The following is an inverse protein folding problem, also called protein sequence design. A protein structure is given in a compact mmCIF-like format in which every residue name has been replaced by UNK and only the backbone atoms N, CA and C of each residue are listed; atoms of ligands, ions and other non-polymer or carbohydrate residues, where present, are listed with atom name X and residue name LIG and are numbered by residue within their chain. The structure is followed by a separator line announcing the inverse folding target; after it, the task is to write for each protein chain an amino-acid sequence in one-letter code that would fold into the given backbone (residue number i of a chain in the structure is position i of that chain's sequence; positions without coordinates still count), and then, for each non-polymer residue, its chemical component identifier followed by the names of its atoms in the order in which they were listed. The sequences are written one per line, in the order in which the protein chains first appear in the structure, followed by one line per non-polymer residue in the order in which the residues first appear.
data_IF_175707794887
#
_entry.id   IF_175707794887
#
_cell.length_a   1.000
_cell.length_b   1.000
_cell.length_c   1.000
_cell.angle_alpha   90.00
_cell.angle_beta   90.00
_cell.angle_gamma   90.00
#
_symmetry.space_group_name_H-M   'P 1'
#
loop_
_entity.id
_entity.type
_entity.pdbx_description
1 polymer ?
#
# COMPACT_ATOMS: atom_id res chain seq x y z
N UNK A 1 -32.01 1.32 -15.48
CA UNK A 1 -31.00 -0.18 -16.12
C UNK A 1 -30.36 -0.50 -15.28
N UNK A 2 -30.61 -1.41 -14.44
CA UNK A 2 -29.51 -2.60 -13.77
C UNK A 2 -27.73 -2.91 -14.37
N UNK A 3 -26.93 -1.77 -14.50
CA UNK A 3 -25.95 -1.89 -14.47
C UNK A 3 -24.40 -2.75 -13.75
N UNK A 4 -25.25 -4.02 -13.46
CA UNK A 4 -24.18 -4.95 -13.29
C UNK A 4 -23.69 -5.89 -13.93
N UNK A 5 -22.57 -5.62 -14.25
CA UNK A 5 -21.82 -6.12 -14.48
C UNK A 5 -21.05 -7.16 -13.97
N UNK A 6 -21.84 -8.27 -14.69
CA UNK A 6 -21.86 -9.97 -14.50
C UNK A 6 -20.56 -10.60 -14.79
N UNK A 7 -19.77 -10.24 -14.51
CA UNK A 7 -18.30 -11.35 -15.18
C UNK A 7 -17.81 -12.17 -14.18
N UNK A 8 -18.42 -12.42 -13.18
CA UNK A 8 -18.21 -13.76 -12.17
C UNK A 8 -19.43 -14.52 -11.90
N UNK A 9 -20.00 -15.58 -13.00
CA UNK A 9 -20.87 -16.14 -12.74
C UNK A 9 -20.77 -16.98 -13.52
N UNK A 10 -19.64 -17.06 -14.03
CA UNK A 10 -19.54 -18.77 -15.45
C UNK A 10 -18.02 -19.70 -14.80
N UNK A 11 -17.99 -20.31 -13.84
CA UNK A 11 -17.07 -21.34 -13.73
C UNK A 11 -16.15 -21.41 -12.75
N UNK A 12 -15.56 -20.16 -11.95
CA UNK A 12 -14.35 -20.09 -11.47
C UNK A 12 -14.84 -20.44 -9.38
N UNK A 13 -14.84 -21.63 -9.06
CA UNK A 13 -15.03 -21.64 -7.64
C UNK A 13 -13.62 -21.00 -6.66
N UNK A 14 -13.09 -20.28 -7.19
CA UNK A 14 -12.32 -19.38 -6.51
C UNK A 14 -13.28 -18.04 -5.80
N UNK A 15 -13.41 -17.48 -6.87
CA UNK A 15 -14.97 -16.53 -6.66
C UNK A 15 -16.10 -16.64 -6.50
N UNK A 16 -16.47 -17.91 -5.92
CA UNK A 16 -17.78 -18.11 -6.30
C UNK A 16 -18.15 -17.59 -4.97
N UNK A 17 -19.73 -17.13 -5.02
CA UNK A 17 -20.69 -16.64 -3.95
C UNK A 17 -19.77 -15.44 -3.43
N UNK A 18 -19.20 -14.40 -3.96
CA UNK A 18 -18.44 -13.18 -3.11
C UNK A 18 -19.24 -12.25 -4.59
N UNK A 19 -19.80 -11.10 -3.82
CA UNK A 19 -20.27 -10.23 -4.89
C UNK A 19 -19.03 -8.91 -5.12
N UNK A 20 -18.97 -8.36 -6.16
CA UNK A 20 -18.04 -6.87 -5.60
C UNK A 20 -18.51 -6.02 -6.36
N UNK A 21 -18.67 -4.93 -5.80
CA UNK A 21 -18.98 -3.57 -6.24
C UNK A 21 -18.61 -3.15 -7.37
N UNK A 22 -19.63 -2.21 -7.89
CA UNK A 22 -18.63 -1.30 -9.76
C UNK A 22 -17.49 -0.55 -9.02
N UNK A 23 -17.52 -0.23 -8.44
CA UNK A 23 -16.58 0.68 -7.81
C UNK A 23 -15.15 0.36 -7.58
N UNK A 24 -15.45 -1.09 -7.22
CA UNK A 24 -14.06 -1.93 -7.38
C UNK A 24 -13.68 -2.56 -8.17
N UNK A 25 -14.69 -3.43 -8.74
CA UNK A 25 -14.06 -3.55 -9.67
C UNK A 25 -13.50 -2.66 -11.26
N UNK A 26 -14.20 -1.29 -10.96
CA UNK A 26 -13.45 -0.33 -11.77
C UNK A 26 -11.94 0.17 -11.67
N UNK A 27 -11.84 -0.03 -10.48
CA UNK A 27 -10.34 0.20 -10.04
C UNK A 27 -9.48 -0.98 -10.24
N UNK A 28 -9.63 -2.27 -10.52
CA UNK A 28 -9.08 -3.42 -11.08
C UNK A 28 -9.03 -3.27 -12.62
N UNK A 29 -9.79 -2.59 -13.45
CA UNK A 29 -10.27 -2.27 -14.71
C UNK A 29 -9.27 -1.18 -14.87
N UNK A 30 -9.58 0.08 -14.21
CA UNK A 30 -8.12 1.47 -14.57
C UNK A 30 -6.80 0.42 -14.33
N UNK A 31 -6.63 -0.39 -13.30
CA UNK A 31 -5.31 -0.81 -12.83
C UNK A 31 -4.60 -1.50 -14.34
N UNK A 32 -5.86 -2.47 -14.69
CA UNK A 32 -5.41 -3.63 -15.79
C UNK A 32 -5.55 -2.76 -17.34
N UNK A 33 -5.79 -1.35 -17.54
CA UNK A 33 -6.28 -0.77 -18.74
C UNK A 33 -7.17 -1.74 -19.24
N UNK A 34 -8.67 -1.77 -18.66
CA UNK A 34 -9.62 -2.53 -19.06
C UNK A 34 -9.05 -3.67 -19.60
N UNK A 35 -8.49 -4.62 -19.64
CA UNK A 35 -8.18 -5.99 -20.02
C UNK A 35 -8.48 -6.93 -19.31
N UNK A 36 -9.14 -7.52 -19.41
CA UNK A 36 -10.01 -8.10 -18.39
C UNK A 36 -10.02 -9.48 -18.11
N UNK A 37 -9.30 -10.53 -18.60
CA UNK A 37 -8.06 -11.54 -18.50
C UNK A 37 -7.24 -11.04 -16.91
N UNK A 38 -6.70 -10.29 -17.34
CA UNK A 38 -5.87 -9.47 -15.93
C UNK A 38 -6.25 -9.23 -14.58
N UNK A 39 -7.52 -8.41 -15.07
CA UNK A 39 -8.43 -7.98 -13.89
C UNK A 39 -8.59 -9.49 -12.90
N UNK A 40 -8.93 -9.77 -13.91
CA UNK A 40 -9.82 -11.75 -13.10
C UNK A 40 -8.78 -12.32 -12.27
N UNK A 41 -7.23 -12.68 -12.85
CA UNK A 41 -7.00 -13.01 -12.44
C UNK A 41 -6.40 -12.44 -11.29
N UNK A 42 -6.52 -10.88 -11.17
CA UNK A 42 -5.58 -9.90 -10.10
C UNK A 42 -6.61 -10.35 -8.90
N UNK A 43 -8.53 -10.09 -8.80
CA UNK A 43 -9.17 -10.20 -8.48
C UNK A 43 -9.15 -11.47 -7.19
N UNK A 44 -8.55 -12.69 -8.00
CA UNK A 44 -8.87 -13.94 -8.18
C UNK A 44 -7.58 -14.56 -6.77
N UNK A 45 -6.57 -13.53 -7.49
CA UNK A 45 -4.72 -13.77 -6.15
C UNK A 45 -5.40 -12.86 -4.57
N UNK A 46 -6.22 -11.76 -5.12
CA UNK A 46 -6.59 -10.86 -4.18
C UNK A 46 -7.53 -11.80 -2.83
N UNK A 47 -8.73 -12.38 -3.71
CA UNK A 47 -9.28 -13.47 -3.26
C UNK A 47 -8.51 -14.65 -2.37
N UNK A 48 -7.68 -15.34 -2.59
CA UNK A 48 -7.02 -16.45 -2.59
C UNK A 48 -6.00 -15.57 -1.07
N UNK A 49 -5.49 -14.17 -1.69
CA UNK A 49 -5.20 -13.83 -0.47
C UNK A 49 -5.64 -13.67 1.05
N UNK A 50 -6.79 -13.26 0.30
CA UNK A 50 -7.84 -12.66 1.91
C UNK A 50 -8.28 -13.92 2.43
N UNK A 51 -8.26 -14.97 1.84
CA UNK A 51 -8.70 -16.23 2.94
C UNK A 51 -7.72 -16.96 2.99
N UNK A 52 -6.55 -16.83 3.03
CA UNK A 52 -5.04 -17.25 3.80
C UNK A 52 -4.75 -16.27 4.67
N UNK A 53 -5.02 -15.17 4.48
CA UNK A 53 -4.54 -14.23 5.40
C UNK A 53 -5.71 -12.97 6.12
N UNK A 54 -6.91 -13.51 6.35
CA UNK A 54 -8.15 -13.06 6.97
C UNK A 54 -7.77 -11.67 7.98
N UNK A 55 -7.05 -11.97 9.19
CA UNK A 55 -6.66 -10.58 10.27
C UNK A 55 -6.16 -9.78 9.29
N UNK A 56 -5.40 -10.14 8.08
CA UNK A 56 -4.83 -8.95 7.63
C UNK A 56 -5.26 -7.92 6.67
N UNK A 57 -7.20 -8.11 6.68
CA UNK A 57 -8.24 -7.45 5.75
C UNK A 57 -9.49 -7.61 6.61
N UNK A 58 -8.96 -7.71 8.03
CA UNK A 58 -10.24 -6.81 9.40
C UNK A 58 -9.61 -5.57 9.86
N UNK A 59 -10.70 -5.12 10.73
CA UNK A 59 -10.39 -4.17 11.36
C UNK A 59 -9.48 -4.00 12.11
N UNK A 60 -8.73 -2.77 11.79
CA UNK A 60 -7.37 -2.60 12.78
C UNK A 60 -8.01 -2.49 14.35
N UNK A 61 -7.79 -2.80 15.04
CA UNK A 61 -8.58 -2.97 16.71
C UNK A 61 -8.42 -1.15 16.99
N UNK A 62 -9.46 -0.32 17.94
CA UNK A 62 -9.20 0.52 18.22
C UNK A 62 -8.34 0.88 19.23
N UNK A 63 -8.04 -0.08 20.17
CA UNK A 63 -6.74 0.37 20.88
C UNK A 63 -5.75 0.51 20.22
N UNK A 64 -5.32 0.02 19.09
CA UNK A 64 -4.61 0.02 18.04
C UNK A 64 -4.66 1.73 16.98
N UNK A 65 -5.77 2.09 16.72
CA UNK A 65 -5.85 3.05 16.39
C UNK A 65 -5.84 4.86 17.12
N UNK A 66 -5.38 4.31 18.22
CA UNK A 66 -5.11 5.77 19.61
C UNK A 66 -3.71 5.83 19.51
N UNK A 67 -2.94 4.82 19.22
CA UNK A 67 -1.00 4.73 19.39
C UNK A 67 -0.84 6.26 18.62
N UNK A 68 -0.26 7.22 19.30
CA UNK A 68 0.48 7.75 19.45
C UNK A 68 1.90 7.75 18.14
N UNK A 69 2.15 6.57 18.30
CA UNK A 69 3.22 6.22 17.77
C UNK A 69 3.02 6.28 15.96
N UNK A 70 1.91 5.35 15.32
CA UNK A 70 1.20 5.62 14.31
C UNK A 70 1.35 6.79 13.39
N UNK A 71 1.36 7.60 14.01
CA UNK A 71 1.70 9.17 13.14
C UNK A 71 3.04 8.97 12.91
N UNK A 72 3.83 8.09 13.18
CA UNK A 72 5.76 8.23 12.77
C UNK A 72 5.68 7.14 11.79
N UNK A 73 4.77 6.15 11.55
CA UNK A 73 5.05 5.25 11.02
C UNK A 73 4.36 4.95 9.74
N UNK A 74 3.40 5.35 9.02
CA UNK A 74 3.06 5.47 7.84
C UNK A 74 2.25 6.81 7.59
N UNK A 75 2.23 7.32 6.49
CA UNK A 75 1.50 8.90 5.98
C UNK A 75 1.42 8.75 4.35
N UNK A 76 0.50 9.50 4.08
CA UNK A 76 0.25 9.85 2.35
C UNK A 76 0.70 11.05 2.56
N UNK A 77 1.47 12.05 2.00
CA UNK A 77 2.15 13.07 1.71
C UNK A 77 0.57 14.15 0.87
N UNK A 78 0.69 14.92 1.54
CA UNK A 78 -0.75 15.79 0.56
C UNK A 78 -0.43 16.50 -0.42
N UNK A 79 1.06 16.57 -0.98
CA UNK A 79 1.14 16.93 -2.45
C UNK A 79 1.42 15.72 -3.09
N UNK A 80 1.01 15.71 -4.51
CA UNK A 80 0.94 14.97 -5.25
C UNK A 80 2.75 15.21 -5.81
N UNK A 81 3.18 14.30 -6.88
CA UNK A 81 4.12 14.49 -7.54
C UNK A 81 3.09 15.68 -8.79
N UNK A 82 4.58 15.54 -9.86
CA UNK A 82 4.01 16.47 -11.10
C UNK A 82 3.32 15.53 -12.38
N UNK A 83 3.95 14.57 -11.87
CA UNK A 83 3.27 13.09 -12.87
C UNK A 83 1.83 12.83 -12.41
N UNK A 84 1.02 13.56 -11.40
CA UNK A 84 0.07 13.39 -10.55
C UNK A 84 0.02 12.52 -9.24
N UNK A 85 1.32 11.45 -9.12
CA UNK A 85 1.09 10.78 -8.27
C UNK A 85 1.18 11.17 -6.99
N UNK A 86 0.47 10.36 -5.69
CA UNK A 86 1.04 10.27 -4.99
C UNK A 86 1.80 9.77 -4.08
N UNK A 87 2.35 10.27 -2.81
CA UNK A 87 3.53 9.81 -2.59
C UNK A 87 3.28 8.96 -0.69
N UNK A 88 3.29 8.12 -0.52
CA UNK A 88 3.30 7.03 0.22
C UNK A 88 4.62 6.77 0.98
N UNK A 89 4.40 7.66 2.29
CA UNK A 89 5.83 7.74 3.11
C UNK A 89 5.64 6.85 4.35
N UNK A 90 6.84 5.71 4.44
CA UNK A 90 6.89 4.73 5.80
C UNK A 90 7.92 5.17 6.14
N UNK A 91 8.05 4.71 7.77
CA UNK A 91 9.35 4.78 8.52
C UNK A 91 9.47 4.00 9.44
N UNK A 92 10.35 2.73 9.18
CA UNK A 92 10.12 1.34 9.57
C UNK A 92 10.79 0.89 11.13
N UNK A 93 11.70 2.19 11.21
CA UNK A 93 12.62 2.23 12.72
C UNK A 93 11.59 2.60 13.61
N UNK A 94 10.56 3.65 12.87
CA UNK A 94 9.26 4.25 13.98
C UNK A 94 8.55 3.42 14.65
N UNK A 95 7.98 1.92 14.01
CA UNK A 95 6.70 0.76 14.56
C UNK A 95 8.08 -0.19 15.54
N UNK A 96 6.80 -0.18 16.66
CA UNK A 96 7.67 -1.03 17.62
C UNK A 96 6.98 -2.43 17.58
N UNK A 97 7.55 -3.55 17.64
CA UNK A 97 6.55 -4.70 17.27
C UNK A 97 6.16 -5.65 18.80
N UNK A 98 6.24 -4.81 19.56
CA UNK A 98 6.06 -4.82 21.18
C UNK A 98 4.32 -4.32 21.55
N UNK A 99 4.69 -2.81 20.78
CA UNK A 99 3.13 -1.94 21.15
C UNK A 99 2.44 -2.22 20.10
N UNK A 100 2.50 -2.26 18.54
CA UNK A 100 1.94 -2.84 17.14
C UNK A 100 2.42 -3.66 16.94
N UNK A 101 1.81 -5.29 17.44
CA UNK A 101 2.30 -6.80 16.70
C UNK A 101 2.29 -6.71 14.93
N UNK A 102 2.86 -7.32 14.33
CA UNK A 102 3.17 -7.82 12.91
C UNK A 102 1.86 -7.97 12.54
N UNK A 103 0.87 -8.50 12.73
CA UNK A 103 -0.42 -9.23 12.16
C UNK A 103 -1.19 -7.73 12.06
N UNK A 104 -1.05 -6.86 13.62
CA UNK A 104 -1.76 -5.55 13.33
C UNK A 104 -1.05 -5.07 12.43
N UNK A 105 0.01 -4.61 12.46
CA UNK A 105 1.07 -3.60 11.69
C UNK A 105 0.93 -4.12 9.89
N UNK A 106 0.49 -5.37 9.43
CA UNK A 106 -0.35 -5.57 8.00
C UNK A 106 -1.15 -5.08 7.79
N UNK A 107 -2.36 -4.95 8.94
CA UNK A 107 -3.80 -4.53 8.91
C UNK A 107 -3.45 -2.73 8.97
N UNK A 108 -2.75 -2.43 9.40
CA UNK A 108 -2.39 -0.41 9.33
C UNK A 108 -2.00 -0.66 7.51
N UNK A 109 -1.08 -1.09 7.27
CA UNK A 109 -0.23 -1.27 6.17
C UNK A 109 -1.50 -1.20 4.96
N UNK A 110 -2.01 -2.39 5.08
CA UNK A 110 -3.63 -2.89 4.19
C UNK A 110 -4.39 -1.51 4.17
N UNK A 111 -4.54 -0.72 4.98
CA UNK A 111 -5.36 0.22 5.49
C UNK A 111 -5.51 1.54 4.49
N UNK A 112 -4.02 2.14 5.12
CA UNK A 112 -3.42 3.13 4.34
C UNK A 112 -3.59 3.03 2.37
N UNK A 113 -3.73 1.33 2.23
CA UNK A 113 -3.14 1.60 0.51
C UNK A 113 -4.34 1.14 -0.05
N UNK A 114 -5.25 0.72 0.61
CA UNK A 114 -6.86 0.73 -0.18
C UNK A 114 -7.67 2.04 0.46
N UNK A 115 -7.39 3.11 1.68
CA UNK A 115 -7.47 4.23 1.62
C UNK A 115 -7.03 5.11 0.20
N UNK A 116 -5.61 4.79 -0.36
CA UNK A 116 -5.66 5.72 -1.12
C UNK A 116 -5.92 5.31 -2.73
N UNK A 117 -6.30 4.08 -2.72
CA UNK A 117 -7.14 3.75 -3.60
C UNK A 117 -8.43 4.43 -3.92
N UNK A 118 -9.37 4.75 -3.22
CA UNK A 118 -10.31 5.53 -2.99
C UNK A 118 -10.61 6.90 -3.84
N UNK A 119 -9.43 7.17 -4.34
CA UNK A 119 -9.38 8.78 -5.02
C UNK A 119 -8.96 7.78 -6.35
N UNK A 120 -9.70 8.27 -7.22
CA UNK A 120 -9.48 8.21 -8.67
C UNK A 120 -8.60 8.49 -9.11
N UNK A 121 -7.72 9.30 -9.00
CA UNK A 121 -6.37 10.34 -9.30
C UNK A 121 -5.46 9.41 -9.07
N UNK A 122 -5.74 8.75 -7.83
CA UNK A 122 -4.38 7.80 -7.13
C UNK A 122 -4.57 6.25 -8.30
N UNK A 123 -5.89 6.26 -8.75
CA UNK A 123 -6.42 4.71 -9.31
C UNK A 123 -5.78 4.99 -10.98
N UNK A 124 -5.96 6.27 -11.33
CA UNK A 124 -4.89 6.67 -12.83
C UNK A 124 -3.72 6.95 -12.55
N UNK A 125 -3.57 7.61 -11.76
CA UNK A 125 -1.74 8.43 -12.22
C UNK A 125 -0.86 7.30 -11.23
N UNK A 126 -1.19 6.78 -10.26
CA UNK A 126 -0.64 5.60 -9.53
C UNK A 126 0.29 6.16 -8.03
N UNK A 127 1.10 5.86 -7.52
CA UNK A 127 1.90 6.49 -6.69
C UNK A 127 3.13 5.84 -6.43
N UNK A 128 3.83 6.88 -5.81
CA UNK A 128 5.02 6.41 -5.30
C UNK A 128 5.51 5.91 -3.95
N UNK A 129 6.50 5.00 -3.19
CA UNK A 129 6.26 4.41 -2.15
C UNK A 129 7.57 5.17 -1.84
N UNK A 130 7.77 5.76 -0.72
CA UNK A 130 9.25 6.36 0.04
C UNK A 130 9.30 4.98 1.42
N UNK A 131 10.24 4.40 1.62
CA UNK A 131 11.03 3.36 2.95
C UNK A 131 11.55 4.17 3.65
N UNK A 132 11.38 4.97 4.41
CA UNK A 132 12.69 5.16 5.21
C UNK A 132 13.07 3.95 6.55
N UNK A 133 14.15 3.11 6.27
CA UNK A 133 14.64 2.44 6.90
C UNK A 133 15.66 2.87 8.22
N UNK A 134 15.61 4.17 8.32
CA UNK A 134 16.50 4.66 9.12
C UNK A 134 16.06 4.07 10.88
N UNK A 135 17.37 3.68 11.48
CA UNK A 135 16.93 3.34 12.89
C UNK A 135 15.62 1.87 12.74
N UNK A 136 15.75 1.28 11.93
CA UNK A 136 15.34 -0.27 12.00
C UNK A 136 16.37 -0.48 12.58
N UNK A 137 16.18 -1.42 14.22
CA UNK A 137 16.78 -2.36 14.78
C UNK A 137 16.05 -3.72 14.60
N UNK A 138 16.89 -4.81 15.70
CA UNK A 138 17.14 -6.48 15.38
C UNK A 138 15.59 -7.06 15.48
N UNK A 139 14.69 -6.08 15.86
CA UNK A 139 13.35 -5.97 16.64
C UNK A 139 12.25 -5.81 15.91
N UNK A 140 13.06 -5.14 14.55
CA UNK A 140 11.80 -4.88 12.99
C UNK A 140 12.80 -5.88 12.41
N UNK A 141 13.73 -5.89 11.96
CA UNK A 141 14.57 -6.95 11.29
C UNK A 141 13.70 -8.17 10.88
N UNK A 142 13.78 -8.92 12.20
CA UNK A 142 13.22 -10.20 12.09
C UNK A 142 11.85 -10.41 11.08
N UNK A 143 11.12 -9.54 11.29
CA UNK A 143 9.94 -9.46 10.24
C UNK A 143 10.14 -9.17 8.73
N UNK A 144 11.34 -8.67 8.08
CA UNK A 144 12.08 -8.65 7.06
C UNK A 144 12.13 -9.63 6.38
N UNK A 145 11.63 -10.71 6.27
CA UNK A 145 12.31 -11.66 5.98
C UNK A 145 11.84 -12.52 4.70
N UNK A 146 12.47 -12.60 3.62
CA UNK A 146 12.21 -12.94 1.98
C UNK A 146 10.66 -13.38 1.76
N UNK A 147 10.06 -14.42 2.73
CA UNK A 147 8.71 -14.76 2.69
C UNK A 147 7.58 -13.69 2.89
N UNK A 148 8.39 -12.61 3.71
CA UNK A 148 7.12 -11.60 4.32
C UNK A 148 7.42 -10.39 3.70
N UNK A 149 8.72 -10.24 2.59
CA UNK A 149 8.82 -9.24 1.34
C UNK A 149 8.15 -9.64 0.46
N UNK A 150 8.17 -10.91 -0.20
CA UNK A 150 7.08 -11.79 -1.12
C UNK A 150 5.67 -10.97 -0.93
N UNK A 151 5.06 -11.44 0.60
CA UNK A 151 3.80 -11.81 1.10
C UNK A 151 3.48 -10.08 0.56
N UNK A 152 4.70 -9.01 1.20
CA UNK A 152 4.22 -7.41 0.68
C UNK A 152 4.24 -7.35 -1.08
N UNK A 153 5.44 -7.93 -1.92
CA UNK A 153 5.11 -7.72 -2.85
C UNK A 153 3.77 -8.47 -3.68
N UNK A 154 3.63 -9.36 -3.12
CA UNK A 154 2.14 -10.07 -3.64
C UNK A 154 1.16 -9.72 -3.77
N UNK A 155 0.76 -9.14 -2.40
CA UNK A 155 0.05 -8.23 -2.00
C UNK A 155 -0.10 -6.97 -2.72
N UNK A 156 0.55 -6.29 -3.03
CA UNK A 156 0.34 -4.73 -3.18
C UNK A 156 0.74 -4.78 -4.84
N UNK A 157 1.31 -6.12 -5.86
CA UNK A 157 1.57 -5.65 -6.82
C UNK A 157 0.81 -6.61 -7.97
N UNK A 158 0.20 -8.05 -7.28
CA UNK A 158 -0.60 -8.63 -7.50
C UNK A 158 -1.79 -9.15 -7.40
N UNK A 159 -2.19 -8.55 -6.32
CA UNK A 159 -3.70 -8.50 -5.72
C UNK A 159 -3.86 -7.12 -5.93
N UNK A 160 -3.58 -6.31 -4.75
CA UNK A 160 -4.25 -5.29 -5.11
C UNK A 160 -4.43 -4.12 -6.45
N UNK A 161 -5.80 -3.24 -6.71
CA UNK A 161 -5.32 -2.65 -7.65
C UNK A 161 -4.66 -1.25 -7.94
N UNK A 162 -4.02 -1.26 -7.26
CA UNK A 162 -2.30 0.21 -7.23
C UNK A 162 -1.64 -0.48 -8.04
N UNK A 163 -1.45 1.07 -8.78
CA UNK A 163 0.15 1.03 -9.64
C UNK A 163 1.40 1.74 -8.99
N UNK A 164 1.75 1.35 -8.71
CA UNK A 164 3.52 1.80 -8.20
C UNK A 164 4.10 2.10 -9.56
N UNK A 165 4.59 3.01 -8.98
CA UNK A 165 5.29 4.26 -10.12
C UNK A 165 6.69 3.78 -10.07
N UNK A 166 7.12 4.03 -8.77
CA UNK A 166 8.31 4.09 -7.94
C UNK A 166 8.65 3.35 -6.75
N UNK A 167 9.33 3.29 -6.11
CA UNK A 167 9.66 2.67 -4.94
C UNK A 167 11.14 2.88 -4.56
N UNK A 168 11.40 3.88 -3.68
CA UNK A 168 12.43 4.31 -2.91
C UNK A 168 12.88 4.48 -1.55
N UNK A 169 13.61 3.05 -1.47
CA UNK A 169 14.22 2.70 0.25
C UNK A 169 15.46 3.82 0.15
N UNK A 170 15.21 4.30 1.16
CA UNK A 170 16.51 5.74 2.01
C UNK A 170 17.09 5.22 2.66
N UNK A 171 18.10 5.53 2.85
CA UNK A 171 19.08 5.16 4.24
C UNK A 171 19.69 3.28 4.59
N UNK A 172 19.50 2.86 3.34
CA UNK A 172 19.73 1.40 3.00
C UNK A 172 21.18 1.02 3.97
N UNK A 173 20.69 0.05 4.01
CA UNK A 173 21.98 -0.82 4.82
C UNK A 173 22.05 -2.21 4.36
N UNK A 174 22.97 -2.82 5.01
CA UNK A 174 23.27 -4.14 4.69
C UNK A 174 22.50 -5.40 4.80
N UNK A 175 20.98 -5.16 5.69
CA UNK A 175 20.15 -6.11 5.69
C UNK A 175 19.26 -5.82 4.62
N UNK A 176 18.73 -4.99 4.28
CA UNK A 176 18.15 -4.69 3.04
C UNK A 176 18.59 -4.94 1.88
N UNK A 177 19.58 -4.61 1.31
CA UNK A 177 20.74 -5.27 0.46
C UNK A 177 20.54 -6.64 0.17
N UNK A 178 21.04 -7.26 1.31
CA UNK A 178 20.22 -8.73 1.42
C UNK A 178 19.35 -9.60 1.30
N UNK A 179 17.88 -8.56 1.32
CA UNK A 179 16.71 -8.97 1.21
C UNK A 179 16.14 -8.81 -0.28
N UNK A 180 17.06 -7.27 -0.73
CA UNK A 180 16.45 -7.10 -2.28
C UNK A 180 17.40 -8.66 -2.98
N UNK A 181 18.26 -8.90 -2.94
CA UNK A 181 19.07 -9.81 -3.28
C UNK A 181 18.51 -10.79 -3.62
N UNK A 182 17.68 -11.13 -2.63
CA UNK A 182 16.71 -12.43 -2.47
C UNK A 182 15.52 -12.70 -3.34
N UNK A 183 14.81 -11.46 -3.08
CA UNK A 183 13.66 -10.97 -3.89
C UNK A 183 13.53 -10.41 -5.11
N UNK A 184 14.82 -10.05 -5.29
CA UNK A 184 15.06 -9.60 -7.15
C UNK A 184 14.91 -10.47 -8.04
N UNK A 185 14.72 -11.90 -7.81
CA UNK A 185 14.75 -12.81 -9.02
C UNK A 185 13.57 -13.36 -8.93
N UNK A 186 11.91 -12.96 -8.16
CA UNK A 186 10.98 -13.01 -8.11
C UNK A 186 10.68 -12.46 -8.59
N UNK A 187 10.79 -10.95 -9.33
CA UNK A 187 10.00 -9.71 -9.61
C UNK A 187 10.17 -9.65 -11.07
N UNK A 188 9.15 -9.03 -11.48
CA UNK A 188 9.30 -9.08 -13.22
C UNK A 188 10.10 -7.46 -12.93
N UNK A 189 10.60 -7.55 -14.55
CA UNK A 189 12.02 -6.39 -15.09
C UNK A 189 11.22 -5.25 -14.97
N UNK A 190 9.94 -4.92 -15.38
CA UNK A 190 9.36 -3.77 -14.70
C UNK A 190 9.21 -3.53 -13.50
N UNK A 191 9.13 -3.92 -12.74
CA UNK A 191 9.30 -3.96 -11.00
C UNK A 191 11.16 -3.81 -10.53
N UNK A 192 11.28 -4.30 -10.64
CA UNK A 192 12.46 -4.06 -11.27
C UNK A 192 13.36 -2.69 -11.16
N UNK A 193 12.70 -2.38 -12.55
CA UNK A 193 13.22 -1.01 -12.56
C UNK A 193 12.76 0.04 -12.25
N UNK A 194 12.53 -0.13 -10.76
CA UNK A 194 11.10 0.70 -10.46
C UNK A 194 11.39 0.78 -8.58
N UNK A 195 12.19 -0.49 -8.58
CA UNK A 195 13.08 0.04 -7.09
C UNK A 195 14.37 0.79 -6.69
N UNK A 196 14.65 1.71 -6.10
CA UNK A 196 15.30 2.69 -5.93
C UNK A 196 16.19 2.77 -4.58
N UNK A 197 17.41 2.44 -4.45
CA UNK A 197 17.95 2.60 -2.84
C UNK A 197 19.24 3.79 -3.42
N UNK A 198 18.62 4.55 -1.79
CA UNK A 198 19.83 5.76 -1.62
C UNK A 198 20.13 5.64 -0.26
N UNK A 199 21.08 6.56 -0.57
CA UNK A 199 22.12 6.14 1.17
C UNK A 199 21.65 6.88 1.98
N UNK A 200 20.48 8.38 1.79
CA UNK A 200 20.01 9.20 2.47
C UNK A 200 18.96 9.75 1.95
N UNK A 201 17.71 10.59 2.48
CA UNK A 201 16.96 10.91 2.43
C UNK A 201 17.18 12.37 1.28
N UNK A 202 18.06 12.90 1.60
CA UNK A 202 18.44 14.05 0.73
C UNK A 202 18.61 13.81 -1.19
N UNK A 203 18.97 12.44 -1.38
CA UNK A 203 19.14 12.07 -2.65
C UNK A 203 17.34 12.01 -3.45
N UNK A 204 16.42 12.08 -2.12
CA UNK A 204 15.03 12.12 -3.08
C UNK A 204 15.14 13.14 -3.97
N UNK A 205 15.88 14.19 -3.61
CA UNK A 205 15.82 15.75 -4.23
C UNK A 205 15.73 15.82 -5.48
N UNK A 206 16.73 14.34 -6.11
CA UNK A 206 17.09 14.39 -7.33
C UNK A 206 15.57 13.42 -8.55
N UNK A 207 15.12 13.60 -7.94
CA UNK A 207 13.76 12.55 -8.67
C UNK A 207 12.39 12.93 -7.91
N UNK A 208 12.36 13.99 -6.84
CA UNK A 208 11.16 14.42 -6.73
C UNK A 208 11.22 15.67 -6.12
N UNK A 209 10.28 17.00 -6.83
CA UNK A 209 10.82 18.40 -6.44
C UNK A 209 10.72 18.50 -4.78
N UNK A 210 11.25 19.54 -4.38
CA UNK A 210 11.66 19.55 -2.79
C UNK A 210 9.83 20.00 -2.11
N UNK A 211 8.81 20.66 -2.87
CA UNK A 211 7.99 20.84 -2.55
C UNK A 211 7.17 19.71 -1.89
N UNK A 212 7.42 18.34 -2.13
CA UNK A 212 6.62 17.46 -2.34
C UNK A 212 7.47 16.81 -0.62
N UNK A 213 8.91 16.78 -0.56
CA UNK A 213 9.56 16.14 -0.12
C UNK A 213 9.45 16.92 1.23
N UNK A 214 9.49 15.94 2.58
CA UNK A 214 9.28 16.62 3.37
C UNK A 214 10.92 17.27 4.19
N UNK A 215 10.82 18.18 4.76
CA UNK A 215 11.79 19.10 5.74
C UNK A 215 13.11 18.27 6.28
N UNK A 216 12.39 17.17 6.54
CA UNK A 216 13.57 16.10 7.13
C UNK A 216 14.59 15.85 6.27
N UNK A 217 14.19 15.24 5.17
CA UNK A 217 15.19 14.29 3.86
C UNK A 217 15.17 15.72 2.91
N UNK A 218 15.35 16.91 3.66
CA UNK A 218 16.33 17.96 2.68
C UNK A 218 14.98 18.71 1.90
N UNK A 219 13.38 18.78 1.65
CA UNK A 219 12.72 19.01 1.05
C UNK A 219 12.16 20.35 1.63
N UNK A 220 11.12 21.24 1.35
CA UNK A 220 10.47 21.89 1.52
C UNK A 220 9.07 21.62 2.15
N UNK A 221 8.54 20.68 2.21
CA UNK A 221 7.10 20.10 2.67
C UNK A 221 7.35 20.37 4.40
N UNK A 222 6.72 21.10 4.90
CA UNK A 222 6.31 21.04 6.80
C UNK A 222 5.09 19.34 7.37
N UNK A 223 5.55 18.88 8.19
CA UNK A 223 5.12 17.42 8.46
C UNK A 223 4.24 18.20 9.94
N UNK A 224 2.96 18.46 9.30
CA UNK A 224 1.97 19.11 9.69
C UNK A 224 1.13 18.03 9.78
N UNK A 225 0.79 16.71 9.21
CA UNK A 225 -0.11 15.86 9.09
C UNK A 225 -0.81 15.49 10.38
N UNK A 226 -2.43 15.69 10.46
CA UNK A 226 -3.31 15.02 11.01
C UNK A 226 -3.31 12.92 10.67
N UNK A 227 -2.53 12.36 10.49
CA UNK A 227 -2.41 10.98 10.80
C UNK A 227 -3.67 10.24 11.35
N UNK A 228 -3.72 10.69 12.91
CA UNK A 228 -4.87 10.19 13.36
C UNK A 228 -6.05 10.58 12.89
N UNK A 229 -6.31 11.65 12.56
CA UNK A 229 -7.67 12.14 11.85
C UNK A 229 -7.75 11.03 10.47
N UNK A 230 -6.53 10.84 10.00
CA UNK A 230 -6.56 10.39 8.31
C UNK A 230 -6.92 8.83 8.83
N UNK A 231 -6.16 8.23 10.05
CA UNK A 231 -6.26 6.93 10.21
C UNK A 231 -7.95 6.90 10.76
N UNK A 232 -8.77 7.24 11.80
CA UNK A 232 -10.27 7.15 12.31
C UNK A 232 -10.77 7.61 10.54
N UNK A 233 -11.02 8.58 10.08
CA UNK A 233 -11.72 8.87 8.75
C UNK A 233 -11.49 7.28 7.89
N UNK A 234 -10.54 6.92 7.48
CA UNK A 234 -10.33 6.14 6.90
C UNK A 234 -10.80 4.37 7.63
N UNK A 235 -10.76 4.39 8.98
CA UNK A 235 -11.22 3.47 9.72
C UNK A 235 -13.06 3.17 10.34
N UNK A 236 -13.59 4.62 9.78
CA UNK A 236 -14.96 5.00 9.97
C UNK A 236 -15.25 4.95 8.40
N UNK A 237 -14.60 5.13 7.24
CA UNK A 237 -14.71 4.76 6.12
C UNK A 237 -14.63 3.94 5.32
N UNK A 238 -14.11 3.24 5.89
CA UNK A 238 -14.42 1.37 5.76
C UNK A 238 -15.80 0.94 5.62
N UNK A 239 -16.32 0.75 6.83
CA UNK A 239 -17.76 0.75 6.62
C UNK A 239 -18.60 1.80 5.77
N UNK A 240 -17.87 2.67 4.93
CA UNK A 240 -19.02 3.54 4.00
C UNK A 240 -18.54 3.42 2.99
N UNK A 241 -19.47 3.74 2.13
CA UNK A 241 -19.85 3.71 0.76
C UNK A 241 -19.12 4.66 0.26
N UNK A 242 -19.01 3.68 -1.02
CA UNK A 242 -17.85 4.91 -2.21
C UNK A 242 -18.97 5.27 -3.24
N UNK A 243 -19.33 6.10 -3.27
CA UNK A 243 -20.27 6.32 -4.18
C UNK A 243 -21.52 6.42 -4.21
N UNK A 244 -22.15 5.07 -4.29
CA UNK A 244 -23.36 4.86 -4.11
C UNK A 244 -23.97 3.43 -3.63
N UNK A 245 -23.29 3.09 -2.20
CA UNK A 245 -24.22 2.56 -1.50
C UNK A 245 -24.49 0.84 -1.30
N UNK A 246 -23.04 0.35 -0.83
CA UNK A 246 -22.35 -0.29 -0.49
C UNK A 246 -21.31 -0.10 0.76
N UNK A 247 -20.88 -0.92 2.31
CA UNK A 247 -19.77 -0.83 2.82
C UNK A 247 -18.64 -1.38 1.57
N UNK A 248 -17.31 -0.77 2.08
CA UNK A 248 -16.40 -1.36 1.66
C UNK A 248 -16.25 -2.78 1.66
N UNK A 249 -15.86 -4.11 1.24
CA UNK A 249 -15.75 -5.14 1.15
C UNK A 249 -13.87 -5.14 2.15
N UNK A 250 -13.00 -4.48 1.68
CA UNK A 250 -12.05 -4.46 2.49
C UNK A 250 -11.80 -4.59 4.04
#
# INVERSE_FOLDING_TARGET
MDGRIHIFSLGDQTTSGMNFHDDVLLQYLRRNKYRIDQCIKQIQNFVLLKRKDSLMFERLPDEYLSLSCLENIVTVLPKRCPDGCTVLLSRIGKWNPKVLPFPHFKQLLVMFFLQLLRDPMTQITGFKGIHDVQGMSTQQLKYFTPQNAYLFYHAVINCFPGRYKAVHVIHENLPMKVIWNLMKPLLSEKMRNRMHFHSNGEELLDVFPSSVIPTKYGGKLQETFDILGFLRDAAKERDRYTIEGRPNIY
#
